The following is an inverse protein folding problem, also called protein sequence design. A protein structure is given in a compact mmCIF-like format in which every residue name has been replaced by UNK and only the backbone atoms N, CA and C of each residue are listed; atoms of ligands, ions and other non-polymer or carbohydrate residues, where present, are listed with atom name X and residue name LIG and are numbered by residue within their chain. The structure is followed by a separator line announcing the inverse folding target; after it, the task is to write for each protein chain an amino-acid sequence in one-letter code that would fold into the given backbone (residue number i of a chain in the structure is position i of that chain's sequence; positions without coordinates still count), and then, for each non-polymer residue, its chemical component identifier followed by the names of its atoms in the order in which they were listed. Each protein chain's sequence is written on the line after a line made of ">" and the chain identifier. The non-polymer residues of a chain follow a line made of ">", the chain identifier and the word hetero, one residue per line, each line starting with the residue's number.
data_IF_795474506783
#
_entry.id   IF_795474506783
#
_cell.length_a   1.000
_cell.length_b   1.000
_cell.length_c   1.000
_cell.angle_alpha   90.00
_cell.angle_beta   90.00
_cell.angle_gamma   90.00
#
_symmetry.space_group_name_H-M   'P 1'
#
loop_
_entity.id
_entity.type
_entity.pdbx_description
1 polymer ?
#
# COMPACT_ATOMS: atom_id res chain seq x y z
N UNK A 1 3.34 15.31 -18.94
CA UNK A 1 2.38 15.51 -17.45
C UNK A 1 3.75 14.83 -16.94
N UNK A 2 3.82 16.53 -15.89
CA UNK A 2 4.46 16.27 -14.72
C UNK A 2 4.34 15.63 -13.83
N UNK A 3 5.71 14.51 -13.26
CA UNK A 3 5.28 13.61 -12.45
C UNK A 3 5.57 14.65 -10.55
N UNK A 4 4.00 14.28 -10.08
CA UNK A 4 3.80 14.75 -8.93
C UNK A 4 4.57 13.69 -7.77
N UNK A 5 5.41 14.18 -6.67
CA UNK A 5 5.96 13.24 -5.88
C UNK A 5 5.28 13.44 -4.86
N UNK A 6 4.40 12.39 -4.45
CA UNK A 6 3.46 12.13 -3.66
C UNK A 6 3.72 12.38 -1.84
N UNK A 7 5.29 11.83 -1.81
CA UNK A 7 5.58 11.53 -0.76
C UNK A 7 6.22 12.75 -0.67
N UNK A 8 6.75 13.62 -1.11
CA UNK A 8 7.61 15.00 -1.05
C UNK A 8 6.23 15.97 -0.35
N UNK A 9 5.06 16.10 -1.49
CA UNK A 9 4.00 16.50 -0.58
C UNK A 9 3.81 16.07 0.74
N UNK A 10 3.95 14.99 0.98
CA UNK A 10 3.28 14.55 2.27
C UNK A 10 4.23 14.73 3.62
N UNK A 11 5.29 14.97 2.94
CA UNK A 11 6.48 15.83 4.12
C UNK A 11 6.56 17.47 4.11
N UNK A 12 6.06 17.65 3.17
CA UNK A 12 6.02 18.94 2.79
C UNK A 12 4.52 19.53 4.09
N UNK A 13 3.64 18.66 4.45
CA UNK A 13 2.04 19.07 5.23
C UNK A 13 2.20 17.90 6.51
N UNK A 14 3.17 18.23 7.02
CA UNK A 14 3.50 17.66 8.48
C UNK A 14 3.90 16.04 8.41
N UNK A 15 3.86 15.19 7.07
CA UNK A 15 4.18 14.31 7.06
C UNK A 15 3.09 12.92 7.27
N UNK A 16 1.42 13.98 6.77
CA UNK A 16 0.65 13.64 6.76
C UNK A 16 0.72 13.08 5.04
N UNK A 17 -0.35 11.84 5.21
CA UNK A 17 -0.50 10.88 4.01
C UNK A 17 -2.03 11.40 3.66
N UNK A 18 -2.33 11.39 2.11
CA UNK A 18 -3.06 12.01 1.46
C UNK A 18 -3.62 10.57 1.10
N UNK A 19 -4.72 9.69 1.26
CA UNK A 19 -5.46 8.56 0.69
C UNK A 19 -5.97 8.63 -0.76
N UNK A 20 -6.04 10.04 -1.10
CA UNK A 20 -6.62 9.99 -2.61
C UNK A 20 -5.65 10.49 -3.86
N UNK A 21 -4.07 10.22 -3.21
CA UNK A 21 -3.14 9.93 -3.46
C UNK A 21 -2.71 8.35 -4.13
N UNK A 22 -3.02 7.91 -3.23
CA UNK A 22 -2.28 6.20 -3.19
C UNK A 22 -3.14 5.36 -4.14
N UNK A 23 -2.62 4.53 -4.88
CA UNK A 23 -2.72 3.80 -6.15
C UNK A 23 -2.49 2.23 -5.76
N UNK A 24 -3.56 1.37 -6.22
CA UNK A 24 -4.02 0.11 -5.98
C UNK A 24 -2.85 -0.54 -7.29
N UNK A 25 -2.08 -1.33 -6.48
CA UNK A 25 -1.14 -2.86 -7.90
C UNK A 25 -2.38 -4.06 -7.12
N UNK A 26 -2.97 -4.44 -7.92
CA UNK A 26 -4.08 -4.98 -8.02
C UNK A 26 -5.11 -5.03 -6.78
N UNK A 27 -6.22 -4.78 -7.09
CA UNK A 27 -7.33 -4.44 -6.15
C UNK A 27 -7.50 -5.29 -5.59
N UNK A 28 -7.84 -5.11 -4.15
CA UNK A 28 -8.32 -6.27 -3.22
C UNK A 28 -9.91 -6.67 -3.51
N UNK A 29 -10.28 -7.62 -2.81
CA UNK A 29 -11.58 -8.05 -2.50
C UNK A 29 -12.56 -7.51 -1.82
N UNK A 30 -12.05 -6.11 -1.20
CA UNK A 30 -12.87 -5.16 -0.37
C UNK A 30 -11.90 -3.99 0.26
N UNK A 31 -12.10 -3.23 0.15
CA UNK A 31 -11.34 -1.61 0.51
C UNK A 31 -12.30 -0.52 1.44
N UNK A 32 -11.89 -0.23 2.11
CA UNK A 32 -12.91 0.80 3.17
C UNK A 32 -11.76 2.02 3.80
N UNK A 33 -11.98 3.11 3.02
CA UNK A 33 -11.41 4.13 3.51
C UNK A 33 -12.24 5.18 4.80
N UNK A 34 -11.82 5.26 5.74
CA UNK A 34 -12.55 6.67 6.56
C UNK A 34 -11.44 6.60 7.77
N UNK A 35 -11.89 7.77 7.22
CA UNK A 35 -10.96 9.23 8.44
C UNK A 35 -9.15 8.96 7.84
N UNK A 36 -8.48 8.28 9.06
CA UNK A 36 -7.22 7.64 8.92
C UNK A 36 -6.70 6.36 9.20
N UNK A 37 -7.82 5.72 8.40
CA UNK A 37 -8.33 4.21 8.81
C UNK A 37 -8.54 3.63 7.30
N UNK A 38 -7.70 2.60 6.46
CA UNK A 38 -7.44 1.72 5.44
C UNK A 38 -8.11 0.51 5.87
N UNK A 39 -9.09 -0.25 5.53
CA UNK A 39 -9.49 -1.34 5.76
C UNK A 39 -9.13 -1.91 4.36
N UNK A 40 -8.77 -3.55 5.02
CA UNK A 40 -8.40 -4.28 3.33
C UNK A 40 -9.19 -5.50 3.46
N UNK A 41 -9.86 -6.27 2.79
CA UNK A 41 -10.06 -7.35 2.33
C UNK A 41 -9.73 -7.87 1.32
N UNK A 42 -8.77 -9.34 1.84
CA UNK A 42 -7.91 -9.66 0.62
C UNK A 42 -9.05 -10.87 0.16
N UNK A 43 -8.97 -11.37 -0.86
CA UNK A 43 -9.59 -12.47 -1.55
C UNK A 43 -8.85 -13.51 -0.95
N UNK A 44 -9.36 -15.08 -0.90
CA UNK A 44 -8.32 -15.78 -0.93
C UNK A 44 -7.37 -16.17 -1.86
N UNK A 45 -6.23 -17.05 -1.35
CA UNK A 45 -4.81 -17.34 -2.35
C UNK A 45 -4.27 -16.04 -2.87
N UNK A 46 -3.86 -14.78 -2.30
CA UNK A 46 -3.20 -13.77 -2.51
C UNK A 46 -1.88 -14.02 -1.58
N UNK A 47 -0.85 -13.93 -2.44
CA UNK A 47 0.57 -13.17 -1.98
C UNK A 47 1.14 -12.89 -3.06
N UNK A 48 2.57 -12.59 -2.58
CA UNK A 48 3.51 -11.40 -3.25
C UNK A 48 5.15 -12.35 -2.97
N UNK A 49 5.45 -13.11 -3.97
CA UNK A 49 6.23 -13.93 -3.47
C UNK A 49 6.99 -14.23 -4.77
N UNK A 50 8.03 -14.15 -4.54
CA UNK A 50 9.41 -14.56 -5.92
C UNK A 50 10.39 -15.36 -5.68
N UNK A 51 10.03 -16.97 -6.32
CA UNK A 51 10.77 -17.86 -6.48
C UNK A 51 11.78 -18.13 -5.39
N UNK A 52 12.30 -17.86 -3.99
CA UNK A 52 13.03 -18.10 -3.33
C UNK A 52 12.74 -19.12 -2.75
N UNK A 53 13.79 -20.14 -2.18
CA UNK A 53 13.08 -20.92 -1.55
C UNK A 53 12.34 -22.17 -2.41
N UNK A 54 11.05 -21.60 -2.36
CA UNK A 54 9.75 -22.06 -2.37
C UNK A 54 9.92 -22.35 -3.84
N UNK A 55 10.40 -21.92 -5.06
CA UNK A 55 10.45 -22.09 -6.15
C UNK A 55 9.29 -21.63 -7.05
N UNK A 56 8.07 -21.14 -6.39
CA UNK A 56 6.94 -20.93 -7.24
C UNK A 56 6.78 -19.12 -6.99
N UNK A 57 6.02 -18.31 -7.91
CA UNK A 57 6.04 -17.15 -8.05
C UNK A 57 4.57 -16.87 -7.56
N UNK A 58 4.02 -15.85 -6.74
CA UNK A 58 2.63 -15.89 -7.07
C UNK A 58 2.89 -13.86 -6.53
N UNK A 59 2.62 -13.65 -7.51
CA UNK A 59 2.41 -11.74 -7.90
C UNK A 59 0.99 -11.65 -8.24
N UNK A 60 0.51 -12.04 -6.87
CA UNK A 60 -1.59 -11.33 -7.19
C UNK A 60 -2.20 -10.77 -5.58
N UNK A 61 -0.79 -10.28 -4.99
CA UNK A 61 -1.29 -9.43 -3.36
C UNK A 61 -1.92 -8.33 -3.75
N UNK A 62 -2.85 -7.78 -3.17
CA UNK A 62 -3.02 -6.26 -3.07
C UNK A 62 -2.39 -6.07 -2.52
N UNK A 63 -1.76 -4.35 -3.05
CA UNK A 63 -0.64 -3.41 -3.00
C UNK A 63 -1.55 -2.39 -3.05
N UNK A 64 -1.43 -1.48 -1.63
CA UNK A 64 -1.49 0.24 -2.01
C UNK A 64 -0.22 0.95 -1.82
N UNK A 65 0.27 1.29 -2.65
CA UNK A 65 1.20 2.07 -3.01
C UNK A 65 1.32 3.51 -3.40
N UNK A 66 2.65 4.39 -3.12
CA UNK A 66 2.58 5.58 -4.46
C UNK A 66 3.54 5.56 -4.43
N UNK A 67 4.18 6.64 -5.67
CA UNK A 67 5.39 6.97 -6.01
C UNK A 67 6.52 8.07 -5.94
N UNK A 68 7.50 8.07 -5.66
CA UNK A 68 8.70 8.57 -4.99
C UNK A 68 9.81 9.12 -5.72
N UNK A 69 10.66 10.03 -6.01
CA UNK A 69 11.71 9.94 -5.94
C UNK A 69 13.06 10.63 -4.82
N UNK A 70 12.35 10.84 -3.68
CA UNK A 70 13.10 11.06 -2.71
C UNK A 70 13.72 9.93 -2.67
N UNK A 71 15.08 10.13 -1.87
CA UNK A 71 16.20 8.49 -2.54
C UNK A 71 15.27 7.97 -0.65
N UNK A 72 15.54 8.90 -0.02
CA UNK A 72 15.71 8.70 1.49
C UNK A 72 14.37 8.98 2.29
N UNK A 73 13.29 8.01 2.99
CA UNK A 73 12.00 8.31 3.29
C UNK A 73 11.66 7.52 4.60
N UNK A 74 10.83 7.37 5.55
CA UNK A 74 10.34 6.75 6.42
C UNK A 74 8.47 6.84 6.31
N UNK A 75 8.10 5.64 6.44
CA UNK A 75 6.58 5.53 6.66
C UNK A 75 6.26 5.00 7.99
N UNK A 76 5.55 5.33 8.93
CA UNK A 76 4.66 4.10 9.84
C UNK A 76 3.39 3.83 9.62
N UNK A 77 2.83 2.92 10.27
CA UNK A 77 1.80 2.08 9.83
C UNK A 77 1.43 1.42 11.56
N UNK A 78 -0.03 1.84 11.37
CA UNK A 78 -0.54 0.84 12.76
C UNK A 78 -1.54 -0.24 12.21
N UNK A 79 -0.95 -1.52 12.40
CA UNK A 79 -2.07 -2.27 11.68
C UNK A 79 -2.54 -3.24 12.74
N UNK A 80 -3.73 -3.93 12.16
CA UNK A 80 -5.13 -4.21 13.46
C UNK A 80 -5.44 -5.69 11.90
N UNK A 81 -5.06 -7.14 12.65
CA UNK A 81 -5.27 -8.05 12.16
C UNK A 81 -6.57 -8.71 13.01
N UNK A 82 -7.29 -8.47 14.05
CA UNK A 82 -8.30 -9.03 14.98
C UNK A 82 -9.48 -10.14 14.03
N UNK A 83 -9.39 -9.16 12.95
CA UNK A 83 -10.35 -9.75 12.21
C UNK A 83 -9.96 -10.73 11.11
N UNK A 84 -8.71 -11.19 10.90
CA UNK A 84 -8.43 -11.78 9.71
C UNK A 84 -8.34 -13.71 10.13
N UNK A 85 -9.08 -14.46 9.15
CA UNK A 85 -9.03 -15.54 9.41
C UNK A 85 -7.74 -16.46 8.48
#
# INVERSE_FOLDING_TARGET
>A
MDFVDNVKVALADSGRIDSSSLQWTREPAGCEIKNDTIRITTAPKTDLWQRTYYHFQNDNAPVLQMKTREKFFSFVVKTDFTESH
#
